data_IF_311456016134
#
_entry.id   IF_311456016134
#
_cell.length_a   1.000
_cell.length_b   1.000
_cell.length_c   1.000
_cell.angle_alpha   90.00
_cell.angle_beta   90.00
_cell.angle_gamma   90.00
#
_symmetry.space_group_name_H-M   'P 1'
#
loop_
_entity.id
_entity.type
_entity.pdbx_description
1 polymer ?
#
# COMPACT_ATOMS: atom_id res chain seq x y z
N UNK A 1 17.01 5.49 19.98
CA UNK A 1 15.55 5.08 19.39
C UNK A 1 14.24 5.57 18.63
N UNK A 2 13.60 6.59 19.39
CA UNK A 2 12.46 6.98 18.52
C UNK A 2 12.39 7.13 17.41
N UNK A 3 13.99 7.98 17.13
CA UNK A 3 14.11 8.42 15.04
C UNK A 3 14.03 7.52 14.17
N UNK A 4 14.50 6.22 15.12
CA UNK A 4 14.43 5.28 13.78
C UNK A 4 13.25 4.49 13.83
N UNK A 5 12.55 4.15 14.43
CA UNK A 5 11.28 3.83 14.69
C UNK A 5 10.39 4.42 13.75
N UNK A 6 10.20 6.00 13.68
CA UNK A 6 9.53 6.37 13.12
C UNK A 6 9.98 6.58 11.84
N UNK A 7 11.45 6.88 11.89
CA UNK A 7 11.55 6.45 9.89
C UNK A 7 12.05 4.94 9.31
N UNK A 8 11.55 4.01 10.47
CA UNK A 8 11.28 2.93 9.30
C UNK A 8 9.86 3.00 8.94
N UNK A 9 8.48 3.39 10.16
CA UNK A 9 7.59 3.38 9.95
C UNK A 9 7.24 4.34 8.49
N UNK A 10 7.57 5.24 8.33
CA UNK A 10 7.63 5.76 7.02
C UNK A 10 8.07 5.35 5.59
N UNK A 11 8.98 4.48 6.00
CA UNK A 11 9.76 3.59 4.32
C UNK A 11 9.01 2.50 4.39
N UNK A 12 8.22 2.02 5.72
CA UNK A 12 7.28 0.95 5.14
C UNK A 12 6.27 1.52 4.83
N UNK A 13 5.32 2.82 5.02
CA UNK A 13 4.55 3.56 4.34
C UNK A 13 4.75 3.80 2.82
N UNK A 14 6.14 4.30 2.45
CA UNK A 14 6.36 5.08 1.07
C UNK A 14 6.35 4.08 0.05
N UNK A 15 7.41 2.63 0.60
CA UNK A 15 7.18 1.21 -0.06
C UNK A 15 6.04 0.59 -0.22
N UNK A 16 5.02 0.56 0.65
CA UNK A 16 3.86 -0.22 1.04
C UNK A 16 3.03 0.75 -0.50
N UNK A 17 3.11 2.21 -0.61
CA UNK A 17 2.33 2.95 -1.89
C UNK A 17 2.67 3.15 -3.20
N UNK A 18 3.76 2.03 -3.52
CA UNK A 18 4.43 1.88 -4.57
C UNK A 18 3.71 0.88 -5.39
N UNK A 19 2.73 0.01 -4.67
CA UNK A 19 2.57 -1.42 -5.41
C UNK A 19 1.29 -0.97 -6.31
N UNK A 20 1.38 -1.75 -7.66
CA UNK A 20 0.70 -1.10 -8.45
C UNK A 20 -0.50 -1.82 -8.44
N UNK A 21 -0.92 -2.72 -7.74
CA UNK A 21 -2.44 -3.22 -7.79
C UNK A 21 -2.73 -2.42 -5.75
N UNK A 22 -3.87 -2.07 -6.35
CA UNK A 22 -4.63 -1.11 -5.00
C UNK A 22 -5.08 -1.64 -4.14
N UNK A 23 -5.05 -3.05 -3.79
CA UNK A 23 -5.31 -3.86 -2.40
C UNK A 23 -3.93 -4.68 -1.86
N UNK A 24 -2.87 -3.86 -2.62
CA UNK A 24 -1.10 -4.67 -2.00
C UNK A 24 -1.48 -3.07 -1.62
N UNK A 25 -1.62 -2.16 -1.93
CA UNK A 25 -0.98 -0.70 -1.58
C UNK A 25 -1.85 -0.52 -0.21
N UNK A 26 -3.31 -0.72 -0.09
CA UNK A 26 -4.18 -0.50 1.01
C UNK A 26 -3.45 -1.63 2.18
N UNK A 27 -3.65 -2.43 1.92
CA UNK A 27 -3.44 -3.70 2.63
C UNK A 27 -2.42 -3.00 3.52
N UNK A 28 -0.93 -2.99 2.47
CA UNK A 28 0.37 -2.61 2.96
C UNK A 28 0.63 -1.39 4.09
N UNK A 29 -0.32 -0.24 3.66
CA UNK A 29 -0.43 0.76 4.70
C UNK A 29 -1.21 0.04 5.69
N UNK A 30 -2.45 -0.55 6.38
CA UNK A 30 -3.38 -0.93 6.82
C UNK A 30 -2.34 -1.55 7.97
N UNK A 31 -1.73 -2.92 7.40
CA UNK A 31 -0.90 -3.76 8.02
C UNK A 31 0.25 -2.54 8.84
N UNK A 32 0.51 -1.98 8.19
CA UNK A 32 1.88 -1.03 8.90
C UNK A 32 1.48 -0.56 9.80
N UNK A 33 0.44 0.38 9.82
CA UNK A 33 -0.36 1.38 10.50
C UNK A 33 -0.96 -0.04 11.89
N UNK A 34 -1.39 -0.90 11.63
CA UNK A 34 -2.09 -1.60 12.62
C UNK A 34 -0.84 -2.07 13.54
N UNK A 35 0.33 -3.10 13.00
CA UNK A 35 1.68 -2.90 14.12
C UNK A 35 1.88 -2.32 14.78
N UNK A 36 2.34 -0.67 14.09
CA UNK A 36 3.38 0.32 14.39
C UNK A 36 1.86 0.53 16.12
N UNK A 37 1.00 0.53 15.85
CA UNK A 37 -0.31 0.97 16.96
C UNK A 37 -0.46 -0.44 18.12
N UNK A 38 -0.42 -1.37 17.63
CA UNK A 38 -0.49 -2.58 18.30
C UNK A 38 1.08 -2.48 19.91
N UNK A 39 2.79 -2.00 19.07
CA UNK A 39 3.39 -1.78 20.20
C UNK A 39 3.42 -0.69 20.37
N UNK A 40 2.45 0.33 20.34
CA UNK A 40 3.14 1.69 20.32
C UNK A 40 3.58 1.77 22.05
N UNK A 41 2.89 1.41 22.68
CA UNK A 41 3.26 1.37 24.18
C UNK A 41 4.39 0.39 25.09
N UNK A 42 5.10 -0.51 24.14
CA UNK A 42 5.82 -1.17 24.51
C UNK A 42 7.19 -0.40 25.16
N UNK A 43 7.44 -0.95 26.42
CA UNK A 43 8.82 -0.03 26.74
C UNK A 43 10.17 -0.71 27.30
N UNK A 44 9.54 -2.49 26.93
CA UNK A 44 10.78 -3.44 27.06
C UNK A 44 11.95 -3.29 25.95
N UNK A 45 12.88 -2.44 26.47
CA UNK A 45 13.95 -1.84 25.02
C UNK A 45 14.35 -3.27 24.16
N UNK A 46 14.29 -4.39 24.91
CA UNK A 46 14.77 -5.77 23.78
C UNK A 46 13.60 -5.99 23.07
N UNK A 47 12.73 -5.67 23.55
CA UNK A 47 11.41 -6.24 22.45
C UNK A 47 10.94 -5.17 21.33
N UNK A 48 11.67 -3.81 21.75
CA UNK A 48 11.78 -2.88 20.70
C UNK A 48 12.66 -3.28 19.72
N UNK A 49 13.51 -3.40 20.27
CA UNK A 49 14.66 -4.07 19.35
C UNK A 49 14.88 -4.75 18.21
N UNK A 50 13.62 -6.42 18.51
CA UNK A 50 13.13 -7.73 18.39
C UNK A 50 12.22 -6.76 17.17
N UNK A 51 11.44 -5.78 17.22
CA UNK A 51 10.55 -5.68 16.08
C UNK A 51 10.84 -4.48 15.43
N UNK A 52 11.97 -3.79 15.52
CA UNK A 52 12.54 -2.62 14.28
C UNK A 52 13.22 -3.56 13.73
N UNK A 53 13.98 -5.10 14.06
CA UNK A 53 14.23 -5.73 13.08
C UNK A 53 13.81 -6.57 12.27
N UNK A 54 12.27 -6.80 12.93
CA UNK A 54 11.38 -7.52 12.12
C UNK A 54 10.72 -6.62 11.30
N UNK A 55 10.60 -5.32 11.34
CA UNK A 55 10.06 -4.03 10.46
C UNK A 55 10.99 -4.14 9.59
N UNK A 56 12.02 -3.83 9.52
CA UNK A 56 13.45 -4.29 8.51
C UNK A 56 13.38 -5.24 7.84
N UNK A 57 13.74 -6.37 8.07
CA UNK A 57 12.89 -7.10 7.36
C UNK A 57 11.80 -7.16 6.57
N UNK A 58 11.09 -6.83 7.00
CA UNK A 58 8.96 -6.70 6.33
C UNK A 58 9.95 -5.55 5.06
N UNK A 59 10.57 -4.20 5.58
CA UNK A 59 10.87 -3.49 4.68
C UNK A 59 11.24 -3.85 3.29
N UNK A 60 12.49 -5.37 3.61
CA UNK A 60 13.39 -5.33 2.56
C UNK A 60 12.02 -6.48 1.68
N UNK A 61 11.55 -7.04 2.32
CA UNK A 61 10.57 -7.90 1.17
C UNK A 61 9.44 -7.08 0.50
N UNK A 62 8.87 -6.30 1.73
CA UNK A 62 7.88 -4.60 0.70
C UNK A 62 8.90 -4.25 -0.50
N UNK A 63 10.03 -4.05 -0.47
CA UNK A 63 11.00 -3.66 -1.38
C UNK A 63 10.96 -4.69 -2.68
N UNK A 64 11.27 -5.83 -2.39
CA UNK A 64 11.20 -6.81 -3.62
C UNK A 64 9.77 -7.05 -4.02
N UNK A 65 8.63 -6.99 -3.43
CA UNK A 65 7.08 -7.60 -3.98
C UNK A 65 6.64 -6.13 -4.47
N UNK A 66 7.25 -5.06 -4.33
CA UNK A 66 6.48 -3.94 -5.04
C UNK A 66 7.43 -3.95 -6.17
N UNK A 67 8.36 -4.31 -6.36
CA UNK A 67 9.39 -4.21 -8.08
C UNK A 67 8.55 -5.70 -8.58
N UNK A 68 8.43 -6.71 -7.72
CA UNK A 68 7.59 -7.47 -8.70
C UNK A 68 6.14 -7.08 -9.15
N UNK A 69 5.26 -6.82 -8.55
CA UNK A 69 4.50 -6.25 -8.85
C UNK A 69 4.65 -5.17 -10.01
N UNK A 70 5.70 -4.29 -10.42
CA UNK A 70 5.54 -3.20 -11.54
C UNK A 70 5.66 -4.36 -12.62
N UNK A 71 6.05 -5.59 -12.76
CA UNK A 71 6.39 -6.43 -14.05
C UNK A 71 4.96 -7.13 -14.11
N UNK A 72 4.11 -7.46 -13.29
CA UNK A 72 2.43 -7.92 -13.62
C UNK A 72 1.62 -6.83 -13.10
N UNK A 73 1.71 -5.87 -13.76
CA UNK A 73 0.80 -4.32 -13.74
C UNK A 73 -0.53 -5.36 -14.24
N UNK A 74 -1.60 -5.55 -13.26
CA UNK A 74 -2.81 -5.81 -13.62
C UNK A 74 -3.91 -4.73 -14.00
N UNK A 75 -4.82 -4.68 -14.88
CA UNK A 75 -6.30 -3.66 -15.06
C UNK A 75 -6.44 -3.18 -13.94
N UNK A 76 -6.15 -1.62 -14.13
CA UNK A 76 -6.81 -1.13 -12.58
C UNK A 76 -8.00 -1.68 -12.28
N UNK A 77 -8.55 -1.72 -11.39
CA UNK A 77 -9.86 -2.46 -10.51
C UNK A 77 -10.91 -1.18 -10.77
N UNK A 78 -12.69 -1.64 -10.92
CA UNK A 78 -13.33 -0.58 -10.80
C UNK A 78 -13.41 0.34 -9.66
N UNK A 79 -12.74 -0.01 -8.77
CA UNK A 79 -12.70 1.07 -7.73
C UNK A 79 -11.85 2.18 -7.54
N UNK A 80 -10.67 2.00 -8.12
CA UNK A 80 -9.48 2.67 -8.95
C UNK A 80 -9.95 3.90 -9.87
N UNK A 81 -11.06 3.88 -10.60
CA UNK A 81 -11.39 4.86 -11.54
C UNK A 81 -12.61 5.59 -10.30
N UNK A 82 -12.02 7.10 -10.46
CA UNK A 82 -12.74 7.52 -9.94
C UNK A 82 -14.31 8.02 -10.09
N UNK A 83 -15.23 8.37 -9.34
CA UNK A 83 -16.48 8.89 -10.18
C UNK A 83 -16.96 9.42 -11.01
N UNK A 84 -16.04 9.71 -11.42
CA UNK A 84 -16.10 10.19 -13.24
C UNK A 84 -15.76 9.10 -14.57
N UNK A 85 -15.38 7.99 -14.09
CA UNK A 85 -15.38 6.85 -14.95
C UNK A 85 -14.47 6.97 -15.83
N UNK A 86 -13.64 8.47 -16.37
CA UNK A 86 -13.12 8.58 -17.25
C UNK A 86 -11.84 7.63 -17.60
N UNK A 87 -10.98 6.83 -18.32
CA UNK A 87 -10.21 6.16 -18.74
C UNK A 87 -9.66 7.58 -19.70
N UNK A 88 -8.14 8.14 -19.21
CA UNK A 88 -7.11 8.83 -20.51
C UNK A 88 -6.02 8.18 -20.71
N UNK A 89 -6.42 6.86 -21.97
CA UNK A 89 -5.37 7.33 -23.18
C UNK A 89 -4.17 6.43 -22.51
N UNK A 90 -3.59 5.05 -23.49
CA UNK A 90 -4.07 5.02 -24.92
C UNK A 90 -4.19 3.11 -24.84
N UNK A 91 -5.37 2.47 -25.28
CA UNK A 91 -5.91 1.32 -25.55
C UNK A 91 -5.74 0.43 -23.76
N UNK A 92 -7.25 0.20 -23.78
CA UNK A 92 -8.02 -0.23 -23.41
C UNK A 92 -9.39 -0.03 -22.71
N UNK A 93 -10.31 0.40 -23.38
CA UNK A 93 -11.88 0.45 -22.95
C UNK A 93 -12.81 -0.08 -22.13
N UNK A 94 -13.01 0.76 -21.26
CA UNK A 94 -13.61 0.39 -20.40
C UNK A 94 -15.15 1.52 -20.17
N UNK A 95 -16.30 1.45 -21.22
CA UNK A 95 -16.92 2.52 -21.56
C UNK A 95 -18.55 2.15 -20.43
N UNK A 96 -18.58 2.65 -19.59
CA UNK A 96 -19.98 2.73 -18.86
C UNK A 96 -20.53 4.06 -19.04
N UNK A 97 -21.53 3.49 -20.27
CA UNK A 97 -22.86 3.93 -20.59
C UNK A 97 -23.72 4.08 -19.42
N UNK A 98 -23.63 5.41 -19.35
CA UNK A 98 -25.14 5.67 -18.20
C UNK A 98 -26.30 5.36 -19.21
N UNK A 99 -27.14 4.76 -19.43
CA UNK A 99 -28.50 4.92 -19.77
C UNK A 99 -29.04 5.81 -18.85
N UNK A 100 -29.23 6.93 -19.23
CA UNK A 100 -30.47 7.75 -18.59
C UNK A 100 -31.59 7.67 -18.95
N UNK A 101 -32.40 6.71 -18.58
CA UNK A 101 -33.46 6.42 -18.97
C UNK A 101 -34.33 8.04 -18.95
N UNK A 102 -35.52 8.28 -20.10
CA UNK A 102 -35.86 9.02 -20.00
C UNK A 102 -37.21 9.08 -19.69
N UNK A 103 -37.70 9.40 -18.56
CA UNK A 103 -39.01 9.51 -17.69
C UNK A 103 -39.90 8.36 -17.53
#
# INVERSE_FOLDING_TARGET
MPQQVRSLYRQLLRQGSQFAAYNFREYAKRRTRDAFREHQGEQDSRKVQELVQHGIKELQSLKRQTVISQFYQLDRLVVEGGISGKQTGNNQEILRQKEQGYD
#
